data_IF_564124972513
#
_entry.id   IF_564124972513
#
_cell.length_a   1.000
_cell.length_b   1.000
_cell.length_c   1.000
_cell.angle_alpha   90.00
_cell.angle_beta   90.00
_cell.angle_gamma   90.00
#
_symmetry.space_group_name_H-M   'P 1'
#
loop_
_entity.id
_entity.type
_entity.pdbx_description
1 polymer ?
#
# COMPACT_ATOMS: atom_id res chain seq x y z
N UNK A 1 -5.59 -21.86 3.60
CA UNK A 1 -6.25 -22.38 4.65
C UNK A 1 -4.84 -21.68 5.27
N UNK A 2 -5.93 -21.15 6.47
CA UNK A 2 -5.71 -20.00 7.57
C UNK A 2 -4.91 -21.33 8.48
N UNK A 3 -4.48 -21.17 9.55
CA UNK A 3 -3.99 -21.52 10.74
C UNK A 3 -3.33 -20.78 11.72
N UNK A 4 -3.62 -21.10 13.16
CA UNK A 4 -3.21 -20.06 14.19
C UNK A 4 -2.06 -20.35 14.53
N UNK A 5 -1.20 -19.48 14.92
CA UNK A 5 0.48 -19.58 15.64
C UNK A 5 0.14 -18.90 16.97
N UNK A 6 1.42 -19.21 17.32
CA UNK A 6 1.95 -19.15 18.70
C UNK A 6 2.86 -17.87 18.99
N UNK A 7 3.39 -17.31 18.95
CA UNK A 7 4.87 -16.52 19.33
C UNK A 7 5.41 -17.05 20.40
N UNK A 8 6.63 -18.00 20.07
CA UNK A 8 7.42 -18.52 21.17
C UNK A 8 8.55 -17.72 21.47
N UNK A 9 9.28 -16.98 22.29
CA UNK A 9 10.23 -16.17 22.80
C UNK A 9 11.40 -16.95 22.92
N UNK A 10 12.92 -17.15 22.24
CA UNK A 10 13.76 -17.86 22.21
C UNK A 10 14.80 -17.28 23.56
N UNK A 11 15.60 -17.80 24.03
CA UNK A 11 16.94 -17.19 24.73
C UNK A 11 17.65 -16.27 23.78
N UNK A 12 18.05 -16.41 22.45
CA UNK A 12 18.53 -15.64 21.78
C UNK A 12 17.53 -14.11 21.12
N UNK A 13 16.40 -14.07 22.05
CA UNK A 13 16.12 -12.91 21.82
C UNK A 13 15.18 -13.25 20.46
N UNK A 14 15.17 -13.88 19.55
CA UNK A 14 14.18 -14.68 18.38
C UNK A 14 12.57 -14.90 18.80
N UNK A 15 12.13 -14.51 17.72
CA UNK A 15 10.71 -15.26 17.59
C UNK A 15 10.40 -16.83 16.35
N UNK A 16 10.29 -17.17 17.29
CA UNK A 16 9.81 -18.45 16.14
C UNK A 16 8.08 -18.63 16.34
N UNK A 17 7.35 -18.18 15.41
CA UNK A 17 6.15 -18.77 15.11
C UNK A 17 5.84 -20.25 15.16
N UNK A 18 4.74 -20.86 16.46
CA UNK A 18 4.84 -22.44 16.67
C UNK A 18 3.04 -22.34 16.03
N UNK A 19 3.14 -23.22 14.91
CA UNK A 19 1.59 -23.41 14.27
C UNK A 19 0.82 -24.53 14.98
N UNK A 20 -0.44 -23.93 15.59
CA UNK A 20 -1.03 -24.33 16.23
C UNK A 20 -2.47 -24.97 15.50
N UNK A 21 -2.95 -26.39 14.84
CA UNK A 21 -3.74 -26.67 14.04
C UNK A 21 -5.01 -26.99 14.22
N UNK A 22 -5.16 -27.07 16.08
CA UNK A 22 -5.92 -27.49 16.52
C UNK A 22 -6.84 -26.96 17.21
N UNK A 23 -6.67 -25.08 16.65
CA UNK A 23 -7.62 -24.13 16.94
C UNK A 23 -8.51 -23.73 15.46
N UNK A 24 -9.05 -24.41 15.32
CA UNK A 24 -10.04 -23.85 13.52
C UNK A 24 -10.62 -22.27 13.65
N UNK A 25 -11.08 -21.61 14.76
CA UNK A 25 -11.74 -20.78 14.92
C UNK A 25 -10.45 -19.51 14.79
N UNK A 26 -9.62 -18.86 13.40
CA UNK A 26 -8.76 -18.08 13.22
C UNK A 26 -9.38 -16.65 14.09
N UNK A 27 -10.36 -16.09 14.58
CA UNK A 27 -10.82 -14.70 14.67
C UNK A 27 -10.17 -14.73 16.07
N UNK A 28 -9.98 -15.84 17.34
CA UNK A 28 -9.54 -15.27 18.49
C UNK A 28 -7.52 -15.49 18.48
N UNK A 29 -7.13 -15.94 17.24
CA UNK A 29 -5.89 -16.11 16.93
C UNK A 29 -4.74 -14.59 17.29
N UNK A 30 -3.89 -14.69 18.41
CA UNK A 30 -3.22 -13.53 18.43
C UNK A 30 -2.37 -13.44 16.85
N UNK A 31 -1.89 -14.56 16.31
CA UNK A 31 -0.88 -15.19 15.46
C UNK A 31 -1.84 -15.56 14.20
N UNK A 32 -1.91 -15.17 12.71
CA UNK A 32 -2.46 -16.38 11.94
C UNK A 32 -1.84 -16.16 10.57
N UNK A 33 -1.27 -17.67 10.62
CA UNK A 33 -0.23 -17.72 8.74
C UNK A 33 -1.06 -18.14 8.36
N UNK A 34 -1.28 -17.75 7.13
CA UNK A 34 -1.91 -17.86 6.17
C UNK A 34 -0.82 -18.47 4.62
N UNK A 35 -1.11 -19.23 3.64
CA UNK A 35 -0.34 -20.01 2.63
C UNK A 35 -0.19 -18.73 1.98
N UNK A 36 1.00 -18.66 1.41
CA UNK A 36 1.52 -16.97 0.74
C UNK A 36 0.99 -16.78 -0.75
N UNK A 37 -0.01 -18.27 -0.70
CA UNK A 37 -0.91 -18.06 -2.33
C UNK A 37 -2.36 -17.22 -1.68
N UNK A 38 -2.68 -17.65 -0.74
CA UNK A 38 -3.66 -16.87 -0.32
C UNK A 38 -3.55 -15.57 0.15
N UNK A 39 -2.18 -15.09 0.21
CA UNK A 39 -1.80 -13.87 0.89
C UNK A 39 -1.79 -12.77 -0.72
N UNK A 40 -0.91 -13.53 -1.68
CA UNK A 40 -1.07 -12.67 -3.14
C UNK A 40 -1.87 -12.48 -3.78
N UNK A 41 -3.30 -12.93 -3.34
CA UNK A 41 -4.40 -12.94 -4.02
C UNK A 41 -5.28 -11.75 -2.99
N UNK A 42 -4.77 -11.37 -1.58
CA UNK A 42 -5.39 -10.28 -1.34
C UNK A 42 -5.67 -8.98 -1.02
N UNK A 43 -6.44 -8.02 -1.53
CA UNK A 43 -6.61 -7.30 -2.08
C UNK A 43 -5.49 -5.99 -1.11
N UNK A 44 -5.00 -6.19 -0.16
CA UNK A 44 -3.60 -5.55 0.48
C UNK A 44 -1.90 -5.85 0.17
N UNK A 45 -2.07 -7.03 -0.69
CA UNK A 45 -1.07 -7.46 -1.38
C UNK A 45 -0.64 -6.46 -2.48
N UNK A 46 -0.44 -5.42 -2.57
CA UNK A 46 0.54 -4.29 -3.14
C UNK A 46 1.66 -4.42 -3.06
N UNK A 47 2.25 -4.73 -4.28
CA UNK A 47 3.39 -4.96 -4.36
C UNK A 47 4.03 -3.28 -4.56
N UNK A 48 5.45 -3.37 -4.13
CA UNK A 48 6.08 -2.21 -4.26
C UNK A 48 5.98 -1.22 -5.80
N UNK A 49 6.34 -2.38 -6.39
CA UNK A 49 5.82 -1.70 -8.31
C UNK A 49 4.56 -1.03 -8.18
N UNK A 50 3.52 -1.68 -7.75
CA UNK A 50 2.31 -1.37 -8.30
C UNK A 50 2.01 0.39 -7.28
N UNK A 51 2.75 0.34 -6.24
CA UNK A 51 2.44 1.34 -5.44
C UNK A 51 3.27 2.58 -6.47
N UNK A 52 4.44 2.39 -7.10
CA UNK A 52 5.20 3.70 -7.55
C UNK A 52 3.89 3.69 -9.32
N UNK A 53 3.24 3.45 -9.64
CA UNK A 53 2.77 3.22 -10.75
C UNK A 53 1.58 4.04 -10.29
N UNK A 54 0.78 4.06 -9.56
CA UNK A 54 -0.66 4.54 -8.56
C UNK A 54 -0.02 5.94 -8.08
N UNK A 55 1.15 6.40 -7.62
CA UNK A 55 2.26 7.60 -7.38
C UNK A 55 1.97 8.50 -8.52
N UNK A 56 2.71 7.68 -9.96
CA UNK A 56 2.88 8.59 -11.14
C UNK A 56 2.04 9.06 -11.64
N UNK A 57 0.53 8.16 -11.63
CA UNK A 57 -0.70 8.79 -11.77
C UNK A 57 -1.61 9.75 -10.97
N UNK A 58 -1.12 10.10 -9.76
CA UNK A 58 -1.36 11.13 -8.94
C UNK A 58 -0.59 12.10 -9.18
N UNK A 59 0.78 12.36 -9.83
CA UNK A 59 1.55 13.43 -9.62
C UNK A 59 1.15 14.08 -11.37
N UNK A 60 0.77 13.34 -12.49
CA UNK A 60 0.54 13.52 -13.41
C UNK A 60 -0.66 14.42 -13.71
N UNK A 61 -1.68 14.04 -12.78
CA UNK A 61 -3.26 14.78 -12.65
C UNK A 61 -2.53 16.24 -12.01
N UNK A 62 -1.85 15.91 -11.26
CA UNK A 62 -1.45 17.54 -10.35
C UNK A 62 -0.50 18.25 -11.63
N UNK A 63 0.14 17.25 -12.08
CA UNK A 63 1.00 18.44 -13.24
C UNK A 63 0.27 18.90 -14.33
N UNK A 64 -0.88 18.54 -14.76
CA UNK A 64 -1.98 18.58 -15.98
C UNK A 64 -2.62 20.00 -15.55
N UNK A 65 -3.03 20.18 -13.80
CA UNK A 65 -3.78 21.18 -13.51
C UNK A 65 -2.34 22.14 -13.63
N UNK A 66 -1.44 22.19 -13.10
CA UNK A 66 -0.59 22.94 -12.76
C UNK A 66 -0.12 24.04 -14.73
N UNK A 67 0.04 23.09 -15.40
CA UNK A 67 0.49 23.39 -16.75
C UNK A 67 -1.31 24.49 -17.60
N UNK A 68 -2.21 23.62 -17.08
CA UNK A 68 -3.40 24.87 -17.43
C UNK A 68 -3.31 25.86 -16.97
N UNK A 69 -3.28 25.86 -15.42
CA UNK A 69 -2.71 27.41 -14.20
C UNK A 69 -1.65 27.99 -14.68
N UNK A 70 -0.70 27.74 -15.45
CA UNK A 70 0.38 28.61 -16.08
C UNK A 70 -0.15 29.41 -17.42
N UNK A 71 -0.69 28.58 -18.43
CA UNK A 71 -1.21 29.24 -19.60
C UNK A 71 -1.74 30.35 -19.37
N UNK A 72 -3.09 29.90 -18.20
CA UNK A 72 -3.72 31.27 -17.92
C UNK A 72 -3.26 32.16 -18.08
N UNK A 73 -2.03 32.17 -16.69
CA UNK A 73 -1.43 33.07 -16.07
C UNK A 73 -0.76 34.08 -17.72
N UNK A 74 -0.05 33.29 -18.34
CA UNK A 74 0.25 33.70 -19.42
C UNK A 74 -0.21 34.55 -20.30
N UNK A 75 -1.71 34.07 -20.77
CA UNK A 75 -2.60 34.45 -21.71
C UNK A 75 -3.25 36.15 -20.73
N UNK A 76 -3.67 35.75 -19.47
CA UNK A 76 -3.92 37.07 -18.59
C UNK A 76 -2.89 38.04 -18.55
N UNK A 77 -1.37 37.77 -18.68
CA UNK A 77 -0.35 38.66 -18.55
C UNK A 77 -0.28 39.21 -19.87
N UNK A 78 -0.65 39.03 -20.67
CA UNK A 78 -0.11 39.51 -22.01
C UNK A 78 -1.36 40.31 -22.39
N UNK A 79 -2.85 40.43 -21.79
CA UNK A 79 -3.88 41.19 -21.83
C UNK A 79 -3.36 42.73 -20.93
N UNK A 80 -2.25 42.44 -20.19
CA UNK A 80 -2.41 43.97 -19.62
C UNK A 80 -1.83 44.59 -19.83
N UNK A 81 -0.35 44.31 -21.05
CA UNK A 81 0.31 45.23 -21.77
C UNK A 81 0.42 46.03 -22.89
N UNK A 82 -1.11 46.68 -23.31
CA UNK A 82 -1.26 46.99 -24.57
C UNK A 82 -2.44 48.59 -23.67
N UNK A 83 -2.20 48.56 -22.90
CA UNK A 83 -3.07 50.25 -22.38
C UNK A 83 -1.90 51.01 -22.13
#
# INVERSE_FOLDING_TARGET
MATCAIAVLQPDGSYFLKIDPSVSDVTACTYVVQSGADVANSILSMSAEDGSLISVGLVSVWAAAWGMKAVINVVKGSSNETV
#
